data_IF_116224302478
#
_entry.id   IF_116224302478
#
_cell.length_a   1.000
_cell.length_b   1.000
_cell.length_c   1.000
_cell.angle_alpha   90.00
_cell.angle_beta   90.00
_cell.angle_gamma   90.00
#
_symmetry.space_group_name_H-M   'P 1'
#
loop_
_entity.id
_entity.type
_entity.pdbx_description
1 polymer ?
#
# COMPACT_ATOMS: atom_id res chain seq x y z
N UNK A 1 -48.04 -15.73 -21.20
CA UNK A 1 -47.14 -14.99 -21.19
C UNK A 1 -45.39 -15.27 -20.46
N UNK A 2 -44.46 -15.50 -21.09
CA UNK A 2 -43.00 -15.55 -20.46
C UNK A 2 -42.69 -14.62 -20.01
N UNK A 3 -42.49 -14.01 -18.44
CA UNK A 3 -41.69 -13.18 -18.14
C UNK A 3 -40.31 -13.55 -17.83
N UNK A 4 -39.37 -13.43 -18.60
CA UNK A 4 -38.20 -13.95 -18.87
C UNK A 4 -37.49 -12.57 -17.88
N UNK A 5 -37.46 -12.61 -17.07
CA UNK A 5 -36.39 -11.54 -16.28
C UNK A 5 -35.00 -12.15 -15.65
N UNK A 6 -34.05 -11.41 -16.82
CA UNK A 6 -32.65 -11.70 -17.07
C UNK A 6 -32.28 -11.27 -15.54
N UNK A 7 -30.74 -11.90 -15.44
CA UNK A 7 -30.19 -12.22 -14.24
C UNK A 7 -29.68 -10.81 -13.47
N UNK A 8 -29.70 -10.07 -13.04
CA UNK A 8 -29.17 -8.81 -12.36
C UNK A 8 -27.69 -9.21 -12.47
N UNK A 9 -26.94 -8.93 -13.14
CA UNK A 9 -25.70 -8.56 -13.06
C UNK A 9 -25.22 -7.70 -11.90
N UNK A 10 -24.97 -8.17 -10.73
CA UNK A 10 -24.60 -7.04 -9.78
C UNK A 10 -22.87 -7.02 -10.17
N UNK A 11 -23.10 -6.01 -11.11
CA UNK A 11 -21.71 -5.33 -11.49
C UNK A 11 -20.98 -4.44 -10.71
N UNK A 12 -20.55 -5.25 -9.23
CA UNK A 12 -20.14 -4.88 -8.16
C UNK A 12 -18.51 -4.44 -8.96
N UNK A 13 -18.40 -3.83 -9.59
CA UNK A 13 -17.01 -3.39 -10.29
C UNK A 13 -16.55 -2.95 -9.21
N UNK A 14 -15.92 -2.79 -8.41
CA UNK A 14 -14.68 -3.00 -7.68
C UNK A 14 -14.08 -1.73 -7.75
N UNK A 15 -14.93 -0.33 -7.24
CA UNK A 15 -13.97 1.21 -7.24
C UNK A 15 -12.73 1.09 -6.21
N UNK A 16 -11.78 -0.05 -6.85
CA UNK A 16 -10.43 0.14 -6.06
C UNK A 16 -9.95 1.86 -6.15
N UNK A 17 -10.43 2.68 -5.26
CA UNK A 17 -9.68 3.81 -5.46
C UNK A 17 -8.70 3.78 -6.00
N UNK A 18 -7.88 4.92 -7.10
CA UNK A 18 -6.84 5.10 -8.00
C UNK A 18 -5.52 5.03 -7.04
N UNK A 19 -5.04 3.27 -7.01
CA UNK A 19 -3.97 3.53 -5.53
C UNK A 19 -3.05 4.02 -6.57
N UNK A 20 -2.06 5.26 -5.91
CA UNK A 20 -0.85 5.61 -6.42
C UNK A 20 0.29 5.11 -6.08
N UNK A 21 0.85 3.91 -6.58
CA UNK A 21 2.07 3.78 -6.34
C UNK A 21 3.14 4.16 -5.97
N UNK A 22 3.98 3.90 -5.58
CA UNK A 22 4.72 4.37 -4.43
C UNK A 22 6.12 3.67 -4.27
N UNK A 23 7.36 3.96 -4.21
CA UNK A 23 8.53 4.05 -3.68
C UNK A 23 8.94 4.27 -2.15
N UNK A 24 8.97 3.32 -1.26
CA UNK A 24 9.26 3.51 0.03
C UNK A 24 11.41 3.27 0.19
N UNK A 25 11.45 4.68 0.53
CA UNK A 25 12.61 4.91 0.99
C UNK A 25 13.25 4.78 2.66
N UNK A 26 14.43 3.85 3.09
CA UNK A 26 14.65 3.57 4.38
C UNK A 26 14.84 5.04 4.84
N UNK A 27 14.75 5.19 6.17
CA UNK A 27 15.07 6.30 6.74
C UNK A 27 16.48 6.86 6.79
N UNK A 28 17.41 5.71 6.69
CA UNK A 28 18.91 5.71 7.41
C UNK A 28 19.70 5.75 5.67
N UNK A 29 19.27 5.13 5.01
CA UNK A 29 20.45 5.19 4.01
C UNK A 29 19.57 6.07 2.71
N UNK A 30 18.14 6.57 3.01
CA UNK A 30 17.52 7.14 1.95
C UNK A 30 17.35 5.93 0.68
N UNK A 31 17.64 5.17 0.73
CA UNK A 31 17.61 4.01 -0.73
C UNK A 31 16.49 3.56 -0.62
N UNK A 32 15.73 3.25 -2.24
CA UNK A 32 14.34 2.39 -2.19
C UNK A 32 14.80 1.17 -1.35
N UNK A 33 13.63 0.36 -0.59
CA UNK A 33 13.64 -0.07 0.52
C UNK A 33 12.49 -1.73 0.00
N UNK A 34 11.24 -0.93 -0.30
CA UNK A 34 9.77 -1.51 -1.00
C UNK A 34 9.01 -0.97 -1.91
N UNK A 35 8.30 -1.82 -2.51
CA UNK A 35 7.11 -1.12 -3.54
C UNK A 35 6.15 -1.04 -2.70
N UNK A 36 4.89 -0.31 -3.01
CA UNK A 36 3.60 -0.13 -2.59
C UNK A 36 2.71 0.68 -3.21
N UNK A 37 1.72 0.93 -2.48
CA UNK A 37 0.15 1.24 -3.23
C UNK A 37 -0.04 1.83 -1.46
N UNK A 38 -0.44 3.53 -1.71
CA UNK A 38 -1.36 4.22 -0.92
C UNK A 38 -2.48 3.81 -1.10
N UNK A 39 -3.14 3.55 0.33
CA UNK A 39 -4.29 3.34 0.68
C UNK A 39 -4.94 4.55 0.67
N UNK A 40 -5.81 5.17 0.19
CA UNK A 40 -6.48 6.57 0.44
C UNK A 40 -7.59 6.43 1.61
N UNK A 41 -8.37 5.04 1.51
CA UNK A 41 -9.16 5.00 2.04
C UNK A 41 -9.21 4.72 3.76
N UNK A 42 -8.16 4.37 3.90
CA UNK A 42 -7.67 4.20 5.50
C UNK A 42 -7.64 5.51 6.28
N UNK A 43 -7.68 5.76 7.35
CA UNK A 43 -7.17 6.99 8.05
C UNK A 43 -5.97 7.67 8.58
N UNK A 44 -5.48 7.89 8.20
CA UNK A 44 -3.84 8.39 7.89
C UNK A 44 -3.31 9.59 8.84
N UNK A 45 -2.25 9.42 9.52
CA UNK A 45 -1.81 10.44 10.17
C UNK A 45 -1.42 11.56 9.39
N UNK A 46 -1.57 12.75 9.63
CA UNK A 46 -0.74 14.39 8.62
C UNK A 46 0.57 13.77 7.89
N UNK A 47 1.69 13.22 8.77
CA UNK A 47 2.91 13.09 8.37
C UNK A 47 3.21 11.65 7.57
N UNK A 48 1.71 10.60 7.34
CA UNK A 48 2.15 9.24 6.83
C UNK A 48 1.15 9.00 5.63
N UNK A 49 1.70 8.34 4.71
CA UNK A 49 0.78 7.33 4.43
C UNK A 49 0.25 5.79 4.80
N UNK A 50 -0.46 5.52 4.50
CA UNK A 50 -0.89 4.26 4.51
C UNK A 50 -0.63 3.02 3.61
N UNK A 51 0.21 2.29 3.35
CA UNK A 51 0.90 2.26 2.21
C UNK A 51 0.67 0.07 2.46
N UNK A 52 0.28 -0.37 1.19
CA UNK A 52 0.15 -2.01 1.07
C UNK A 52 1.02 -2.48 -0.05
N UNK A 53 1.99 -3.02 1.44
CA UNK A 53 3.40 -3.89 -0.01
C UNK A 53 3.05 -4.44 -0.63
N UNK A 54 3.47 -4.40 -1.69
CA UNK A 54 3.73 -5.28 -2.92
C UNK A 54 4.72 -5.91 -3.36
N UNK A 55 5.75 -5.40 -3.01
CA UNK A 55 7.37 -5.92 -2.84
C UNK A 55 8.22 -5.35 -1.84
N UNK A 56 9.11 -5.98 -1.39
CA UNK A 56 10.24 -5.85 -0.73
C UNK A 56 12.04 -5.55 -1.58
N UNK A 57 12.13 -5.41 -1.64
CA UNK A 57 13.46 -4.77 -2.16
C UNK A 57 15.00 -4.80 -1.37
N UNK A 58 14.94 -4.71 0.39
CA UNK A 58 15.55 -5.19 1.13
C UNK A 58 15.11 -5.58 2.50
N UNK A 59 15.29 -6.65 2.18
CA UNK A 59 14.64 -7.35 3.77
C UNK A 59 15.26 -7.17 5.08
N UNK A 60 16.46 -6.17 5.31
CA UNK A 60 17.52 -6.37 5.96
C UNK A 60 16.95 -4.76 6.57
N UNK A 61 16.12 -3.99 5.58
CA UNK A 61 15.80 -2.55 6.14
C UNK A 61 15.09 -2.21 7.33
N UNK A 62 15.32 -1.42 8.01
CA UNK A 62 14.31 -1.05 9.06
C UNK A 62 13.44 -0.56 8.39
N UNK A 63 11.76 -1.15 9.01
CA UNK A 63 10.98 -0.63 9.02
C UNK A 63 10.87 0.76 9.60
N UNK A 64 10.93 1.16 11.23
CA UNK A 64 10.83 2.66 11.62
C UNK A 64 12.11 2.33 12.76
N UNK A 65 13.03 3.25 13.69
CA UNK A 65 13.79 3.40 14.36
C UNK A 65 13.37 2.20 15.71
N UNK A 66 13.77 0.67 15.56
CA UNK A 66 13.34 -0.12 16.68
C UNK A 66 12.35 -0.66 16.25
N UNK A 67 11.55 -0.88 15.40
CA UNK A 67 10.17 -1.19 14.91
C UNK A 67 10.56 -2.57 14.44
N UNK A 68 11.65 -3.16 14.27
CA UNK A 68 11.87 -4.45 13.19
C UNK A 68 12.44 -3.83 11.77
N UNK A 69 12.41 -5.12 10.63
CA UNK A 69 13.03 -5.19 9.73
C UNK A 69 11.97 -5.55 8.53
N UNK A 70 12.27 -4.91 7.46
CA UNK A 70 11.03 -5.23 6.42
C UNK A 70 10.74 -6.53 5.76
N UNK A 71 11.55 -7.67 6.22
CA UNK A 71 11.59 -8.72 6.17
C UNK A 71 10.73 -9.20 6.94
N UNK A 72 10.23 -8.71 8.20
CA UNK A 72 9.27 -9.34 9.14
C UNK A 72 7.79 -8.58 8.55
N UNK A 73 7.77 -8.23 7.64
CA UNK A 73 6.57 -8.04 6.72
C UNK A 73 5.97 -8.76 5.22
N UNK A 74 4.62 -9.27 5.62
CA UNK A 74 4.02 -9.81 4.24
C UNK A 74 3.91 -9.12 3.08
N UNK A 75 3.99 -9.78 2.08
CA UNK A 75 3.04 -8.89 0.89
C UNK A 75 1.59 -9.21 0.81
N UNK A 76 1.63 -8.03 0.90
CA UNK A 76 0.04 -7.37 1.11
C UNK A 76 -0.51 -6.31 2.48
N UNK A 77 0.27 -6.49 2.83
CA UNK A 77 0.67 -5.70 4.48
C UNK A 77 0.36 -4.27 3.88
N UNK A 78 -0.15 -3.72 5.34
CA UNK A 78 -0.67 -2.28 4.92
C UNK A 78 0.64 -1.64 6.22
N UNK A 79 1.27 -0.90 5.85
CA UNK A 79 1.90 -0.44 6.96
C UNK A 79 1.79 1.49 6.91
N UNK A 80 2.02 1.78 7.91
CA UNK A 80 2.35 3.67 7.91
C UNK A 80 3.26 3.73 7.72
N UNK A 81 3.60 4.41 6.58
CA UNK A 81 5.17 5.37 6.34
C UNK A 81 5.12 6.65 6.37
N UNK A 82 6.29 7.75 6.74
CA UNK A 82 6.03 8.31 6.60
C UNK A 82 6.01 9.49 5.23
N UNK A 83 6.20 10.68 4.80
CA UNK A 83 5.24 11.06 3.61
C UNK A 83 6.52 11.82 2.75
N UNK A 84 7.50 11.91 3.95
CA UNK A 84 8.94 12.61 3.40
C UNK A 84 9.74 11.72 3.00
N UNK A 85 9.45 9.78 3.06
CA UNK A 85 10.55 8.99 2.94
C UNK A 85 9.71 8.22 1.63
N UNK A 86 8.45 8.38 0.87
CA UNK A 86 7.34 8.25 0.31
C UNK A 86 7.69 8.63 -1.27
N UNK A 87 8.36 8.21 -2.67
CA UNK A 87 8.10 8.56 -3.84
C UNK A 87 7.30 8.29 -4.84
N UNK A 88 6.33 9.34 -5.42
CA UNK A 88 5.60 8.41 -6.40
C UNK A 88 5.99 8.60 -7.58
N UNK A 89 5.29 7.69 -8.49
CA UNK A 89 5.59 7.97 -10.04
C UNK A 89 3.80 8.01 -10.67
#
# INVERSE_FOLDING_TARGET
MEIQQSPVRDDSRNIQPQSTTCHLKSFITKTVVALGKVCTYLTTPPSSYNVRIDEILDDFAPLYEGDGRLGDIMLGDVITWPKYYVVFH
#
